data_IF_431406447108
#
_entry.id   IF_431406447108
#
_cell.length_a   1.000
_cell.length_b   1.000
_cell.length_c   1.000
_cell.angle_alpha   90.00
_cell.angle_beta   90.00
_cell.angle_gamma   90.00
#
_symmetry.space_group_name_H-M   'P 1'
#
loop_
_entity.id
_entity.type
_entity.pdbx_description
1 polymer ?
#
# COMPACT_ATOMS: atom_id res chain seq x y z
N UNK A 1 -18.61 26.09 -2.80
CA UNK A 1 -18.25 25.99 -1.45
C UNK A 1 -16.91 26.63 -1.28
N UNK A 2 -16.83 28.10 -0.73
CA UNK A 2 -15.44 28.37 -0.57
C UNK A 2 -14.71 28.12 0.78
N UNK A 3 -14.07 27.13 0.91
CA UNK A 3 -12.73 27.16 1.86
C UNK A 3 -11.93 28.21 2.03
N UNK A 4 -12.04 28.33 3.52
CA UNK A 4 -11.03 29.79 3.42
C UNK A 4 -9.57 29.49 3.47
N UNK A 5 -9.03 30.07 3.08
CA UNK A 5 -7.59 30.04 3.14
C UNK A 5 -6.69 29.74 4.24
N UNK A 6 -6.30 28.62 4.33
CA UNK A 6 -5.63 28.25 5.43
C UNK A 6 -4.42 29.31 5.90
N UNK A 7 -4.58 30.13 7.01
CA UNK A 7 -3.93 30.84 7.24
C UNK A 7 -2.57 30.52 6.89
N UNK A 8 -0.99 31.66 5.74
CA UNK A 8 -0.12 31.22 5.72
C UNK A 8 1.14 31.99 6.50
N UNK A 9 2.03 31.87 7.17
CA UNK A 9 3.10 32.84 7.44
C UNK A 9 3.22 33.39 6.41
N UNK A 10 3.86 35.03 6.64
CA UNK A 10 4.18 36.01 6.07
C UNK A 10 5.46 34.87 5.17
N UNK A 11 6.04 35.18 4.17
CA UNK A 11 6.99 35.22 3.71
C UNK A 11 9.09 35.34 4.21
N UNK A 12 8.31 36.68 4.51
CA UNK A 12 9.79 36.99 5.18
C UNK A 12 10.03 36.27 6.39
N UNK A 13 8.88 35.78 7.23
CA UNK A 13 8.90 35.07 8.44
C UNK A 13 9.37 33.75 8.13
N UNK A 14 8.92 32.91 7.41
CA UNK A 14 9.35 32.13 6.81
C UNK A 14 10.57 32.02 6.83
N UNK A 15 11.20 32.66 5.87
CA UNK A 15 12.35 32.79 5.22
C UNK A 15 13.52 32.83 6.62
N UNK A 16 13.57 34.18 7.36
CA UNK A 16 13.62 33.91 8.54
C UNK A 16 13.90 32.85 9.92
N UNK A 17 12.90 32.06 9.49
CA UNK A 17 12.45 30.63 10.86
C UNK A 17 13.51 29.63 10.16
N UNK A 18 13.45 29.61 8.32
CA UNK A 18 14.14 28.87 7.82
C UNK A 18 15.93 28.89 7.81
N UNK A 19 16.28 30.18 7.81
CA UNK A 19 17.56 30.50 7.70
C UNK A 19 18.03 30.78 9.30
N UNK A 20 17.63 30.51 10.64
CA UNK A 20 17.49 30.13 11.72
C UNK A 20 17.63 28.79 12.13
N UNK A 21 16.69 27.91 11.07
CA UNK A 21 16.57 26.72 11.47
C UNK A 21 18.32 26.20 11.13
N UNK A 22 18.46 26.43 9.98
CA UNK A 22 19.79 25.86 8.80
C UNK A 22 20.94 26.43 9.55
N UNK A 23 21.17 27.55 10.10
CA UNK A 23 22.09 28.05 10.84
C UNK A 23 22.49 27.06 12.27
N UNK A 24 21.27 27.16 12.79
CA UNK A 24 21.85 26.06 14.10
C UNK A 24 21.43 24.59 14.20
N UNK A 25 21.21 24.16 12.65
CA UNK A 25 20.58 22.80 12.56
C UNK A 25 21.80 21.45 12.09
N UNK A 26 23.09 21.35 12.28
CA UNK A 26 23.72 20.74 11.21
C UNK A 26 22.86 19.49 10.93
N UNK A 27 23.71 19.07 9.43
CA UNK A 27 23.11 18.06 9.01
C UNK A 27 24.06 16.61 9.32
N UNK A 28 22.71 15.71 9.85
CA UNK A 28 23.76 14.33 10.28
C UNK A 28 24.06 13.76 9.17
N UNK A 29 25.65 13.74 10.09
CA UNK A 29 26.77 13.01 8.67
C UNK A 29 25.41 11.36 8.35
N UNK A 30 25.24 10.62 7.05
CA UNK A 30 24.64 9.75 7.09
C UNK A 30 25.97 8.66 7.14
N UNK A 31 27.22 8.74 7.39
CA UNK A 31 28.00 7.92 8.09
C UNK A 31 27.92 7.79 9.56
N UNK A 32 27.61 8.55 10.33
CA UNK A 32 27.96 8.80 12.04
C UNK A 32 27.06 7.69 12.12
N UNK A 33 25.93 7.21 11.69
CA UNK A 33 24.67 6.34 12.08
C UNK A 33 25.58 4.62 12.17
N UNK A 34 26.53 4.48 10.92
CA UNK A 34 26.96 3.26 11.05
C UNK A 34 28.42 2.97 11.44
N UNK A 35 28.88 4.15 12.35
CA UNK A 35 30.28 4.74 12.95
C UNK A 35 29.63 4.04 14.75
N UNK A 36 28.03 4.78 14.82
CA UNK A 36 27.57 4.32 16.41
C UNK A 36 26.81 2.66 16.09
N UNK A 37 26.64 1.86 15.26
CA UNK A 37 26.29 0.41 15.30
C UNK A 37 24.51 1.10 14.77
N UNK A 38 23.99 2.22 14.56
CA UNK A 38 22.49 2.34 14.48
C UNK A 38 22.02 2.15 12.75
N UNK A 39 21.16 1.31 13.33
CA UNK A 39 20.58 0.47 11.92
C UNK A 39 19.45 1.20 11.04
N UNK A 40 19.97 2.06 10.39
CA UNK A 40 19.49 3.04 9.76
C UNK A 40 17.83 2.36 8.64
N UNK A 41 16.53 2.40 9.14
CA UNK A 41 15.54 2.25 8.35
C UNK A 41 14.73 0.93 8.94
N UNK A 42 15.71 0.32 9.99
CA UNK A 42 16.05 -0.92 10.97
C UNK A 42 16.26 -2.07 9.81
N UNK A 43 17.11 -1.65 9.08
CA UNK A 43 17.98 -2.46 8.06
C UNK A 43 19.71 -3.26 8.97
N UNK A 44 19.74 -4.43 8.62
CA UNK A 44 21.17 -4.80 8.67
C UNK A 44 22.40 -4.37 7.58
N UNK A 45 23.80 -4.18 8.00
CA UNK A 45 24.30 -4.30 7.00
C UNK A 45 24.38 -4.71 5.34
N UNK A 46 24.06 -6.02 5.81
CA UNK A 46 23.87 -7.71 4.83
C UNK A 46 22.39 -7.17 4.14
N UNK A 47 21.90 -5.80 4.35
CA UNK A 47 20.35 -5.83 4.03
C UNK A 47 18.88 -6.64 4.23
N UNK A 48 19.18 -7.53 5.20
CA UNK A 48 18.51 -8.03 6.14
C UNK A 48 17.76 -7.08 6.87
N UNK A 49 15.84 -7.40 7.48
CA UNK A 49 15.32 -6.38 8.58
C UNK A 49 16.33 -7.10 9.71
N UNK A 50 16.00 -6.00 10.45
CA UNK A 50 16.02 -5.92 11.90
C UNK A 50 14.57 -6.84 12.59
N UNK A 51 15.15 -7.62 13.22
CA UNK A 51 14.02 -8.39 14.00
C UNK A 51 13.07 -7.47 15.26
N UNK A 52 12.10 -7.05 14.32
CA UNK A 52 11.37 -6.07 15.93
C UNK A 52 10.57 -6.77 16.77
N UNK A 53 10.04 -7.73 16.13
CA UNK A 53 8.65 -8.16 16.51
C UNK A 53 8.78 -10.01 16.19
N UNK A 54 7.42 -10.53 16.38
CA UNK A 54 6.82 -11.87 16.29
C UNK A 54 5.62 -11.74 15.38
N UNK A 55 4.96 -12.69 14.64
CA UNK A 55 3.84 -12.52 13.85
C UNK A 55 3.59 -14.13 13.31
N UNK A 56 2.19 -14.14 13.69
CA UNK A 56 1.54 -15.31 13.08
C UNK A 56 0.91 -14.92 11.55
N UNK A 57 0.34 -14.01 11.32
CA UNK A 57 0.11 -13.12 10.28
C UNK A 57 0.51 -13.76 8.90
N UNK A 58 1.74 -13.71 8.55
CA UNK A 58 2.43 -13.69 7.56
C UNK A 58 3.63 -13.85 7.61
N UNK A 59 4.14 -14.58 6.24
CA UNK A 59 5.78 -14.57 6.63
C UNK A 59 6.39 -14.23 5.01
N UNK A 60 7.01 -12.76 4.91
CA UNK A 60 7.64 -12.60 3.71
C UNK A 60 9.10 -13.12 3.29
N UNK A 61 9.51 -13.99 2.77
CA UNK A 61 10.72 -15.03 2.54
C UNK A 61 11.25 -15.15 0.87
N UNK A 62 12.03 -14.18 1.05
CA UNK A 62 13.21 -14.05 -0.61
C UNK A 62 14.57 -14.56 -0.14
N UNK A 63 14.93 -14.84 1.41
CA UNK A 63 16.41 -15.58 1.24
C UNK A 63 16.17 -16.36 2.13
N UNK A 64 17.10 -17.36 2.35
CA UNK A 64 17.46 -18.25 3.53
C UNK A 64 18.87 -18.01 3.89
N UNK A 65 18.82 -17.91 5.38
CA UNK A 65 19.78 -17.92 6.37
C UNK A 65 21.40 -19.48 6.38
N UNK A 66 22.17 -19.47 5.71
CA UNK A 66 23.13 -21.43 5.52
C UNK A 66 23.21 -21.09 7.30
N UNK A 67 24.17 -22.28 7.46
CA UNK A 67 24.55 -22.69 8.81
C UNK A 67 25.60 -21.92 9.35
N UNK A 68 26.58 -20.99 8.37
CA UNK A 68 27.40 -20.38 8.44
C UNK A 68 27.06 -18.85 8.35
N UNK A 69 26.11 -18.68 8.87
CA UNK A 69 25.28 -17.13 8.60
C UNK A 69 25.05 -16.44 7.44
N UNK A 70 26.02 -16.40 6.32
CA UNK A 70 25.64 -15.84 5.05
C UNK A 70 24.10 -16.22 4.56
N UNK A 71 23.80 -15.70 4.05
CA UNK A 71 22.24 -15.17 3.56
C UNK A 71 22.15 -15.59 1.81
N UNK A 72 21.68 -16.64 1.39
CA UNK A 72 21.67 -17.18 -0.05
C UNK A 72 19.93 -16.28 -0.61
N UNK A 73 20.26 -15.52 -1.51
CA UNK A 73 18.85 -15.31 -1.91
C UNK A 73 17.99 -16.93 -2.77
N UNK A 74 16.57 -16.75 -2.49
CA UNK A 74 15.76 -17.84 -3.10
C UNK A 74 14.75 -17.14 -3.75
N UNK A 75 13.96 -17.74 -4.13
CA UNK A 75 12.60 -17.26 -5.44
C UNK A 75 11.83 -16.91 -4.23
N UNK A 76 11.22 -15.77 -4.24
CA UNK A 76 10.37 -14.92 -3.20
C UNK A 76 9.20 -15.71 -2.71
N UNK A 77 8.56 -16.03 -1.54
CA UNK A 77 7.45 -16.36 -1.23
C UNK A 77 6.42 -15.62 -0.46
N UNK A 78 5.32 -15.13 -0.59
CA UNK A 78 4.12 -14.57 0.91
C UNK A 78 3.36 -15.75 1.04
N UNK A 79 3.32 -15.74 2.54
CA UNK A 79 2.47 -16.82 3.02
C UNK A 79 1.81 -16.51 3.87
N UNK A 80 0.17 -16.51 4.04
CA UNK A 80 -0.88 -16.23 5.19
C UNK A 80 -1.10 -17.21 5.86
N UNK A 81 -0.68 -17.31 7.81
CA UNK A 81 -1.34 -18.31 7.72
C UNK A 81 -0.73 -19.23 7.61
N UNK A 82 0.42 -19.80 7.34
CA UNK A 82 0.52 -20.75 6.78
C UNK A 82 0.71 -21.43 5.27
N UNK A 83 -0.06 -20.75 4.85
CA UNK A 83 -0.44 -20.62 3.30
C UNK A 83 0.18 -20.25 2.18
N UNK A 84 0.50 -20.49 1.55
CA UNK A 84 0.90 -19.52 0.11
C UNK A 84 0.10 -18.99 -0.62
N UNK A 85 0.67 -17.70 -0.91
CA UNK A 85 -0.45 -16.94 -1.94
C UNK A 85 -0.61 -17.50 -3.13
N UNK A 86 0.51 -18.50 -3.72
CA UNK A 86 0.28 -19.03 -5.15
C UNK A 86 -0.74 -20.05 -5.02
N UNK A 87 -1.00 -21.21 -3.91
CA UNK A 87 -1.71 -21.99 -3.78
C UNK A 87 -3.45 -21.46 -3.38
N UNK A 88 -3.91 -20.10 -2.97
CA UNK A 88 -4.88 -19.56 -2.97
C UNK A 88 -5.08 -18.73 -4.29
N UNK A 89 -4.31 -17.99 -5.35
CA UNK A 89 -4.70 -17.78 -6.77
C UNK A 89 -5.06 -19.00 -6.90
N UNK A 90 -4.44 -20.08 -7.09
CA UNK A 90 -4.30 -21.51 -7.93
C UNK A 90 -5.99 -22.06 -7.61
N UNK A 91 -6.37 -22.09 -6.27
CA UNK A 91 -7.44 -22.62 -5.75
C UNK A 91 -8.59 -21.43 -6.43
N UNK A 92 -8.44 -20.39 -6.21
CA UNK A 92 -9.32 -19.35 -6.89
C UNK A 92 -10.11 -19.64 -8.12
N UNK A 93 -8.95 -19.55 -9.51
CA UNK A 93 -8.65 -20.27 -10.28
C UNK A 93 -9.11 -21.68 -10.91
N UNK A 94 -8.64 -22.14 -10.41
CA UNK A 94 -9.51 -23.93 -10.27
C UNK A 94 -10.92 -24.22 -10.10
N UNK A 95 -11.57 -22.97 -8.91
CA UNK A 95 -12.78 -23.07 -8.90
C UNK A 95 -13.71 -22.09 -9.36
N UNK A 96 -12.90 -20.91 -9.82
CA UNK A 96 -13.62 -19.57 -10.73
C UNK A 96 -14.19 -19.22 -9.64
N UNK A 97 -14.00 -18.48 -8.42
CA UNK A 97 -14.21 -17.92 -7.65
C UNK A 97 -13.61 -17.40 -7.17
N UNK A 98 -14.55 -16.09 -6.26
CA UNK A 98 -13.64 -15.05 -5.41
C UNK A 98 -13.42 -15.49 -4.56
N UNK A 99 -11.81 -14.79 -3.61
CA UNK A 99 -11.03 -15.79 -2.50
C UNK A 99 -10.73 -14.66 -2.00
N UNK A 100 -11.15 -13.26 -2.22
CA UNK A 100 -10.56 -12.01 -0.83
C UNK A 100 -11.33 -12.62 0.01
N UNK A 101 -12.85 -12.46 0.32
CA UNK A 101 -12.72 -12.63 1.38
C UNK A 101 -12.94 -14.14 2.08
N UNK A 102 -12.19 -15.14 1.59
CA UNK A 102 -11.54 -16.37 2.61
C UNK A 102 -10.04 -15.73 3.10
N UNK A 103 -9.28 -15.14 2.49
CA UNK A 103 -8.24 -14.70 2.75
C UNK A 103 -8.26 -13.39 3.53
N UNK A 104 -9.27 -12.52 3.86
CA UNK A 104 -10.30 -11.66 5.09
C UNK A 104 -10.09 -12.56 6.22
N UNK A 105 -10.68 -13.78 5.74
CA UNK A 105 -11.58 -14.66 6.72
C UNK A 105 -9.76 -15.44 7.60
N UNK A 106 -9.22 -15.62 6.79
CA UNK A 106 -8.01 -16.77 7.49
C UNK A 106 -6.84 -15.62 8.17
N UNK A 107 -6.77 -14.60 7.47
CA UNK A 107 -5.71 -13.62 8.19
C UNK A 107 -6.09 -13.61 9.65
N UNK A 108 -7.33 -13.00 9.72
CA UNK A 108 -8.21 -12.97 11.01
C UNK A 108 -8.31 -13.97 12.00
N UNK A 109 -8.74 -14.82 11.83
CA UNK A 109 -8.87 -15.61 12.31
C UNK A 109 -7.69 -16.96 12.63
N UNK A 110 -6.75 -17.90 11.30
CA UNK A 110 -6.05 -18.19 11.70
C UNK A 110 -5.77 -19.74 10.70
N UNK A 111 -7.37 -20.16 10.18
CA UNK A 111 -7.46 -21.16 9.52
C UNK A 111 -8.59 -20.68 8.36
N UNK A 112 -8.45 -21.41 7.33
CA UNK A 112 -10.29 -21.81 6.31
C UNK A 112 -11.39 -21.72 6.94
N UNK A 113 -11.89 -20.93 6.98
CA UNK A 113 -13.35 -20.91 7.03
C UNK A 113 -13.93 -22.51 6.53
N UNK A 114 -15.22 -23.24 7.13
CA UNK A 114 -15.90 -24.28 6.67
C UNK A 114 -16.86 -23.39 5.60
N UNK A 115 -17.55 -23.96 4.77
CA UNK A 115 -18.39 -23.62 3.78
C UNK A 115 -19.58 -22.93 4.82
N UNK A 116 -19.91 -23.07 5.64
CA UNK A 116 -21.23 -22.75 6.09
C UNK A 116 -20.44 -21.13 7.11
N UNK A 117 -19.22 -21.20 7.52
CA UNK A 117 -19.02 -19.91 8.43
C UNK A 117 -18.11 -19.21 7.07
N UNK A 118 -18.11 -19.71 5.83
CA UNK A 118 -17.58 -18.64 4.54
C UNK A 118 -18.92 -17.76 4.15
N UNK A 119 -19.64 -18.70 3.80
CA UNK A 119 -21.18 -18.02 3.55
C UNK A 119 -21.80 -17.06 4.48
N UNK A 120 -21.73 -17.21 6.25
CA UNK A 120 -22.05 -16.82 6.85
C UNK A 120 -20.91 -15.60 7.15
N UNK A 121 -20.06 -15.19 7.01
CA UNK A 121 -18.62 -14.22 6.52
C UNK A 121 -18.77 -13.67 5.19
N UNK A 122 -18.98 -13.46 4.32
CA UNK A 122 -19.74 -13.05 3.14
C UNK A 122 -21.17 -12.06 3.30
N UNK A 123 -22.08 -12.81 3.93
CA UNK A 123 -23.57 -12.08 4.07
C UNK A 123 -22.77 -11.12 5.36
N UNK A 124 -22.17 -11.37 6.07
CA UNK A 124 -21.82 -9.85 7.31
C UNK A 124 -20.93 -8.89 6.59
N UNK A 125 -19.94 -9.10 5.49
CA UNK A 125 -19.51 -7.89 5.08
C UNK A 125 -20.68 -7.54 4.32
N UNK A 126 -20.91 -8.29 3.39
CA UNK A 126 -22.24 -7.86 2.97
C UNK A 126 -22.84 -6.69 3.51
N UNK A 127 -23.97 -6.75 4.17
CA UNK A 127 -25.02 -6.42 5.35
C UNK A 127 -24.14 -5.22 6.00
N UNK A 128 -22.54 -4.77 5.73
CA UNK A 128 -21.77 -3.82 6.57
C UNK A 128 -21.34 -2.93 5.52
N UNK A 129 -21.62 -2.98 4.66
CA UNK A 129 -21.07 -1.57 3.55
C UNK A 129 -21.55 -0.16 3.38
N UNK A 130 -23.16 -0.53 4.05
CA UNK A 130 -23.30 1.07 4.60
C UNK A 130 -23.11 1.91 5.39
N UNK A 131 -22.84 3.09 5.05
CA UNK A 131 -21.75 3.96 6.05
C UNK A 131 -22.90 4.38 7.29
N UNK A 132 -22.69 4.68 8.60
CA UNK A 132 -23.59 5.09 9.16
C UNK A 132 -24.11 6.29 9.02
N UNK A 133 -25.64 6.77 9.23
CA UNK A 133 -26.31 7.55 9.02
C UNK A 133 -25.88 8.63 9.48
N UNK A 134 -26.19 9.77 8.44
CA UNK A 134 -25.59 11.14 7.96
C UNK A 134 -23.98 10.95 8.12
N UNK A 135 -23.19 10.11 8.13
CA UNK A 135 -21.76 9.68 8.11
C UNK A 135 -21.54 10.31 6.27
N UNK A 136 -22.06 10.30 5.89
CA UNK A 136 -21.49 10.51 4.11
C UNK A 136 -21.85 11.98 4.03
N UNK A 137 -22.80 12.60 4.53
CA UNK A 137 -22.94 14.06 4.59
C UNK A 137 -22.17 14.70 5.54
N UNK A 138 -22.41 14.62 6.57
CA UNK A 138 -21.08 15.31 7.73
C UNK A 138 -19.56 15.26 7.54
N UNK A 139 -19.03 13.34 6.88
CA UNK A 139 -17.86 13.81 7.22
C UNK A 139 -17.02 13.32 5.74
N UNK A 140 -18.09 13.09 4.49
CA UNK A 140 -17.45 13.50 3.18
C UNK A 140 -17.80 14.31 2.31
N UNK A 141 -19.18 14.49 2.41
CA UNK A 141 -19.69 15.65 1.34
C UNK A 141 -19.21 17.31 1.91
N UNK A 142 -19.30 17.61 3.57
CA UNK A 142 -18.95 18.67 3.68
C UNK A 142 -16.99 18.98 4.07
N UNK A 143 -16.49 18.36 3.68
CA UNK A 143 -14.76 18.02 3.86
C UNK A 143 -14.36 17.59 2.64
N UNK A 144 -14.74 17.61 1.51
CA UNK A 144 -13.99 17.08 0.43
C UNK A 144 -12.00 16.98 0.36
N UNK A 145 -11.73 16.60 -0.83
CA UNK A 145 -9.98 16.60 -0.70
C UNK A 145 -9.55 15.92 -2.32
N UNK A 146 -8.71 16.66 -2.65
CA UNK A 146 -8.44 16.07 -3.89
C UNK A 146 -7.65 14.90 -4.18
N UNK A 147 -6.95 14.65 -2.68
CA UNK A 147 -6.45 13.48 -2.25
C UNK A 147 -7.28 11.99 -1.84
N UNK A 148 -7.33 10.84 -2.05
CA UNK A 148 -8.62 9.57 -2.03
C UNK A 148 -7.96 9.13 -0.68
N UNK A 149 -6.49 9.39 -0.66
CA UNK A 149 -5.96 8.52 0.83
C UNK A 149 -6.01 9.28 1.90
N UNK A 150 -5.90 10.89 1.99
CA UNK A 150 -6.39 11.85 2.80
C UNK A 150 -7.55 11.45 3.11
N UNK A 151 -8.56 11.86 2.36
CA UNK A 151 -9.80 11.35 2.94
C UNK A 151 -10.35 10.54 3.39
N UNK A 152 -9.68 9.27 3.18
CA UNK A 152 -9.82 8.00 3.76
C UNK A 152 -9.28 7.74 5.13
N UNK A 153 -8.32 7.88 5.14
CA UNK A 153 -7.68 8.01 6.61
C UNK A 153 -8.13 9.33 7.88
N UNK A 154 -8.98 10.35 7.00
CA UNK A 154 -9.72 10.91 7.55
C UNK A 154 -11.23 10.65 8.01
N UNK A 155 -11.73 9.89 7.42
CA UNK A 155 -13.13 9.38 7.18
C UNK A 155 -12.79 8.03 7.99
N UNK A 156 -11.58 7.35 8.07
CA UNK A 156 -11.43 6.43 9.59
C UNK A 156 -11.56 6.73 10.59
N UNK A 157 -10.63 7.80 10.83
CA UNK A 157 -10.40 8.42 11.95
C UNK A 157 -11.88 9.09 12.78
N UNK A 158 -12.65 9.52 11.99
CA UNK A 158 -14.42 10.23 12.20
C UNK A 158 -15.17 8.92 12.90
N UNK A 159 -15.08 7.83 12.13
CA UNK A 159 -15.60 6.74 12.59
C UNK A 159 -15.52 6.54 13.79
N UNK A 160 -14.35 6.75 15.16
CA UNK A 160 -14.64 6.85 16.54
C UNK A 160 -15.65 7.84 17.25
N UNK A 161 -16.29 9.01 16.46
CA UNK A 161 -17.50 9.75 16.89
C UNK A 161 -18.80 9.35 16.31
N UNK A 162 -18.70 7.97 15.62
CA UNK A 162 -20.31 7.18 15.55
C UNK A 162 -20.32 5.27 16.25
N UNK A 163 -18.83 5.44 17.04
CA UNK A 163 -19.01 4.10 17.95
C UNK A 163 -18.72 4.70 19.41
N UNK A 164 -19.93 3.90 20.27
CA UNK A 164 -20.13 3.97 21.53
C UNK A 164 -19.04 3.62 21.85
N UNK A 165 -18.32 2.23 21.67
CA UNK A 165 -17.31 1.49 22.08
C UNK A 165 -16.08 1.90 21.57
N UNK A 166 -15.70 3.07 20.83
CA UNK A 166 -14.64 3.08 20.40
C UNK A 166 -13.21 2.96 20.86
N UNK A 167 -13.08 2.95 22.49
CA UNK A 167 -11.76 3.00 23.34
C UNK A 167 -11.94 1.59 23.97
N UNK A 168 -12.65 0.50 23.81
CA UNK A 168 -13.13 -0.47 24.16
C UNK A 168 -11.68 -1.31 23.06
N UNK A 169 -11.03 -2.01 24.24
CA UNK A 169 -9.55 -2.76 23.39
C UNK A 169 -10.41 -4.45 23.70
N UNK A 170 -11.36 -4.69 23.99
CA UNK A 170 -11.77 -6.72 24.11
C UNK A 170 -11.65 -7.05 23.01
N UNK A 171 -11.72 -8.26 22.61
CA UNK A 171 -11.52 -8.65 21.48
C UNK A 171 -12.80 -8.60 20.48
N UNK A 172 -13.65 -8.95 21.30
CA UNK A 172 -14.95 -8.85 20.32
C UNK A 172 -15.55 -7.90 19.89
N UNK A 173 -15.03 -6.76 20.58
CA UNK A 173 -15.30 -5.13 19.91
C UNK A 173 -14.13 -4.70 18.62
N UNK A 174 -12.79 -4.93 18.89
CA UNK A 174 -11.76 -5.07 18.01
C UNK A 174 -12.41 -5.51 16.59
N UNK A 175 -12.76 -6.98 16.53
CA UNK A 175 -13.00 -7.35 15.65
C UNK A 175 -14.41 -7.23 14.66
N UNK A 176 -15.70 -6.58 15.87
CA UNK A 176 -16.61 -5.73 15.28
C UNK A 176 -16.09 -4.68 14.50
N UNK A 177 -15.09 -3.67 15.26
CA UNK A 177 -14.58 -2.68 14.07
C UNK A 177 -13.71 -3.11 13.07
N UNK A 178 -13.11 -3.75 13.33
CA UNK A 178 -12.16 -4.41 11.96
C UNK A 178 -13.03 -4.80 11.00
N UNK A 179 -14.24 -5.68 10.83
CA UNK A 179 -15.10 -6.13 10.02
C UNK A 179 -15.92 -5.29 9.58
N UNK A 180 -16.28 -4.26 10.38
CA UNK A 180 -16.71 -3.29 9.75
C UNK A 180 -16.17 -1.89 9.12
N UNK A 181 -14.82 -1.86 9.32
CA UNK A 181 -13.52 -0.60 8.69
C UNK A 181 -13.37 -1.90 7.32
N UNK A 182 -13.51 -3.23 7.35
CA UNK A 182 -13.32 -4.04 5.82
C UNK A 182 -14.57 -3.74 5.06
N UNK A 183 -15.65 -3.82 5.63
CA UNK A 183 -16.79 -3.53 4.53
C UNK A 183 -16.78 -2.02 4.17
N UNK A 184 -17.20 -0.98 5.36
CA UNK A 184 -17.40 0.38 4.62
C UNK A 184 -16.21 0.94 4.12
N UNK A 185 -15.03 0.84 4.11
CA UNK A 185 -13.74 1.59 3.38
C UNK A 185 -14.18 1.10 1.70
N UNK A 186 -14.61 0.12 1.03
CA UNK A 186 -14.75 0.27 -0.16
C UNK A 186 -15.50 1.44 -0.68
N UNK A 187 -16.96 1.43 0.04
CA UNK A 187 -17.56 2.72 0.31
C UNK A 187 -17.41 3.87 0.37
N UNK A 188 -16.76 4.34 1.37
CA UNK A 188 -15.82 5.57 1.99
C UNK A 188 -14.95 5.83 0.73
N UNK A 189 -14.40 5.35 -0.21
CA UNK A 189 -13.33 5.18 -1.31
C UNK A 189 -14.34 6.02 -2.25
N UNK A 190 -15.25 5.21 -3.05
CA UNK A 190 -15.85 5.47 -3.88
C UNK A 190 -16.47 6.77 -3.86
N UNK A 191 -16.91 7.02 -2.54
CA UNK A 191 -17.90 8.30 -2.66
C UNK A 191 -16.76 9.86 -1.98
N UNK A 192 -16.04 9.22 -1.42
CA UNK A 192 -14.62 10.20 -1.88
C UNK A 192 -14.48 10.76 -3.06
N UNK A 193 -13.98 9.71 -3.41
CA UNK A 193 -13.80 10.00 -5.18
C UNK A 193 -14.67 10.56 -6.60
N UNK A 194 -15.78 10.13 -6.24
CA UNK A 194 -17.00 10.94 -6.67
C UNK A 194 -17.36 12.17 -6.05
N UNK A 195 -16.79 12.33 -5.30
CA UNK A 195 -16.79 14.04 -4.59
C UNK A 195 -15.91 14.93 -5.19
N UNK A 196 -14.43 14.07 -5.16
CA UNK A 196 -13.10 14.72 -6.00
C UNK A 196 -13.37 15.02 -7.45
N UNK A 197 -14.11 14.31 -8.03
CA UNK A 197 -14.68 14.46 -9.51
C UNK A 197 -15.54 15.80 -9.69
N UNK A 198 -16.88 15.73 -8.92
CA UNK A 198 -17.43 16.94 -8.61
C UNK A 198 -16.87 18.53 -8.70
N UNK A 199 -15.73 18.45 -7.53
CA UNK A 199 -15.60 19.46 -6.91
C UNK A 199 -14.16 19.97 -7.22
N UNK A 200 -13.43 19.22 -7.90
CA UNK A 200 -11.80 19.51 -8.32
C UNK A 200 -12.04 19.15 -9.94
N UNK A 201 -12.45 18.18 -10.26
CA UNK A 201 -12.43 18.16 -11.77
C UNK A 201 -13.85 18.91 -12.77
N UNK A 202 -14.21 18.96 -12.11
CA UNK A 202 -15.85 19.63 -12.40
C UNK A 202 -16.39 18.37 -13.32
N UNK A 203 -16.57 17.40 -12.74
CA UNK A 203 -17.36 16.10 -13.33
C UNK A 203 -18.72 16.41 -12.70
N UNK A 204 -19.21 15.29 -13.54
CA UNK A 204 -20.75 14.64 -12.58
C UNK A 204 -20.38 13.86 -11.63
N UNK A 205 -20.91 13.68 -10.12
CA UNK A 205 -20.78 12.72 -9.10
C UNK A 205 -21.65 12.22 -9.49
N UNK A 206 -22.05 10.63 -8.83
CA UNK A 206 -23.39 9.67 -8.62
C UNK A 206 -22.57 8.92 -7.65
N UNK A 207 -23.62 8.82 -6.55
CA UNK A 207 -23.71 7.32 -5.33
C UNK A 207 -24.42 6.28 -5.28
N UNK A 208 -24.00 4.98 -5.42
CA UNK A 208 -24.92 4.26 -5.78
C UNK A 208 -24.72 3.56 -4.66
N UNK A 209 -25.71 2.99 -3.99
CA UNK A 209 -26.40 1.68 -2.71
C UNK A 209 -25.40 0.57 -3.19
N UNK A 210 -24.89 0.24 -2.19
CA UNK A 210 -24.35 -1.57 -2.34
C UNK A 210 -25.22 -2.14 -2.87
N UNK A 211 -25.04 -3.28 -3.83
CA UNK A 211 -26.02 -4.22 -4.49
C UNK A 211 -25.63 -5.79 -3.47
N UNK A 212 -26.78 -5.99 -2.84
CA UNK A 212 -26.41 -7.40 -2.36
C UNK A 212 -26.13 -8.53 -2.76
N UNK A 213 -25.26 -9.16 -2.53
CA UNK A 213 -24.95 -10.36 -2.69
C UNK A 213 -23.50 -10.56 -3.28
N UNK A 214 -23.04 -9.05 -3.61
CA UNK A 214 -22.00 -8.74 -4.26
C UNK A 214 -20.53 -9.51 -3.49
N UNK A 215 -19.59 -9.81 -4.14
CA UNK A 215 -17.70 -9.38 -3.12
C UNK A 215 -17.70 -8.37 -3.04
N UNK A 216 -16.08 -7.89 -2.27
CA UNK A 216 -15.96 -6.79 -2.67
C UNK A 216 -15.10 -6.23 -3.68
N UNK A 217 -14.44 -7.08 -4.11
CA UNK A 217 -14.15 -6.35 -6.05
C UNK A 217 -15.72 -6.29 -6.75
N UNK A 218 -16.60 -6.51 -7.00
CA UNK A 218 -17.54 -6.77 -7.41
C UNK A 218 -18.58 -5.33 -7.21
N UNK A 219 -18.35 -5.15 -5.75
CA UNK A 219 -18.77 -3.52 -5.51
C UNK A 219 -17.87 -2.50 -5.49
N UNK A 220 -17.04 -3.12 -5.24
CA UNK A 220 -15.89 -1.90 -6.03
C UNK A 220 -16.24 -1.41 -7.51
N UNK A 221 -16.07 -2.58 -8.23
CA UNK A 221 -16.83 -2.13 -9.92
C UNK A 221 -17.90 -1.32 -10.15
N UNK A 222 -19.08 -2.20 -9.25
CA UNK A 222 -20.68 -1.60 -9.42
C UNK A 222 -20.32 -0.16 -8.72
N UNK A 223 -19.89 0.00 -7.88
CA UNK A 223 -20.02 1.40 -6.93
C UNK A 223 -19.29 2.42 -7.44
N UNK A 224 -18.09 2.24 -8.41
CA UNK A 224 -17.55 3.29 -9.18
C UNK A 224 -18.02 3.47 -10.64
N UNK A 225 -18.20 2.61 -11.48
CA UNK A 225 -18.68 2.76 -12.43
C UNK A 225 -20.63 3.05 -12.84
N UNK A 226 -20.42 4.92 -13.28
CA UNK A 226 -21.77 5.21 -13.82
C UNK A 226 -23.03 4.46 -14.25
N UNK A 227 -22.92 3.06 -14.95
CA UNK A 227 -23.98 1.96 -15.34
C UNK A 227 -23.54 0.74 -14.67
N UNK A 228 -23.00 0.76 -13.30
CA UNK A 228 -22.58 -0.43 -12.31
C UNK A 228 -21.93 -2.12 -13.24
N UNK A 229 -22.14 -1.80 -14.31
CA UNK A 229 -21.80 -2.74 -15.06
C UNK A 229 -20.01 -2.99 -15.10
N UNK A 230 -20.18 -4.49 -14.74
CA UNK A 230 -18.84 -5.23 -15.10
C UNK A 230 -18.81 -6.73 -15.94
N UNK A 231 -17.52 -7.15 -16.32
CA UNK A 231 -17.46 -8.54 -16.35
C UNK A 231 -17.01 -9.62 -15.26
N UNK A 232 -17.26 -10.51 -15.04
CA UNK A 232 -16.89 -11.67 -14.22
C UNK A 232 -15.17 -11.44 -14.31
N UNK A 233 -14.64 -11.83 -15.30
CA UNK A 233 -13.27 -11.77 -15.40
C UNK A 233 -12.91 -10.34 -14.95
N UNK A 234 -13.04 -8.98 -15.27
CA UNK A 234 -13.07 -8.33 -14.77
C UNK A 234 -12.87 -7.86 -13.17
N UNK A 235 -13.97 -8.28 -12.52
CA UNK A 235 -14.12 -8.76 -10.97
C UNK A 235 -13.55 -9.37 -10.12
N UNK A 236 -13.03 -10.97 -11.04
CA UNK A 236 -12.23 -11.44 -10.61
C UNK A 236 -10.78 -11.12 -10.75
N UNK A 237 -10.07 -10.84 -11.61
CA UNK A 237 -9.11 -10.21 -12.03
C UNK A 237 -8.85 -9.02 -10.77
N UNK A 238 -9.94 -8.37 -10.23
CA UNK A 238 -9.18 -6.79 -8.59
C UNK A 238 -9.72 -7.86 -7.90
N UNK A 239 -10.41 -9.09 -7.97
CA UNK A 239 -10.59 -10.06 -6.46
C UNK A 239 -8.89 -10.32 -6.34
N UNK A 240 -8.14 -10.85 -7.34
CA UNK A 240 -7.11 -11.38 -7.33
C UNK A 240 -6.18 -10.51 -6.65
N UNK A 241 -6.17 -8.95 -7.52
CA UNK A 241 -5.42 -7.66 -6.89
C UNK A 241 -5.75 -7.80 -5.42
N UNK A 242 -6.80 -7.80 -4.78
CA UNK A 242 -7.06 -7.61 -3.44
C UNK A 242 -6.49 -8.79 -2.91
N UNK A 243 -6.36 -10.08 -2.83
CA UNK A 243 -5.73 -11.07 -2.84
C UNK A 243 -4.48 -11.26 -2.00
N UNK A 244 -3.58 -10.27 -3.72
CA UNK A 244 -1.86 -10.50 -3.39
C UNK A 244 -1.47 -9.08 -2.72
N UNK A 245 -2.47 -8.33 -2.29
CA UNK A 245 -2.41 -6.90 -1.60
C UNK A 245 -2.84 -7.40 0.04
N UNK A 246 -3.41 -8.11 0.72
CA UNK A 246 -4.11 -8.07 1.63
C UNK A 246 -3.18 -7.95 3.19
N UNK A 247 -1.68 -8.93 2.62
CA UNK A 247 -0.82 -8.61 3.51
C UNK A 247 0.27 -8.19 3.01
N UNK A 248 1.39 -8.24 3.48
CA UNK A 248 3.06 -8.38 3.49
C UNK A 248 4.13 -8.15 5.37
N UNK A 249 3.71 -8.66 5.85
CA UNK A 249 4.28 -9.21 6.93
C UNK A 249 4.23 -8.05 7.91
N UNK A 250 4.94 -8.07 9.38
CA UNK A 250 4.38 -7.26 10.69
C UNK A 250 5.59 -6.06 10.19
N UNK A 251 6.59 -6.04 9.33
CA UNK A 251 7.71 -4.87 9.05
C UNK A 251 7.69 -4.19 7.94
N UNK A 252 6.44 -4.03 7.55
CA UNK A 252 6.20 -2.83 6.06
C UNK A 252 5.67 -1.75 6.86
N UNK A 253 6.07 -0.87 6.41
CA UNK A 253 5.76 0.31 6.94
C UNK A 253 4.36 0.75 7.36
N UNK A 254 3.39 0.57 7.05
CA UNK A 254 2.12 0.57 7.47
C UNK A 254 2.05 -0.32 8.54
N UNK A 255 1.81 -1.53 8.26
CA UNK A 255 1.82 -3.05 9.11
C UNK A 255 2.33 -2.25 10.66
N UNK A 256 3.65 -2.12 10.37
CA UNK A 256 4.95 -1.60 11.77
C UNK A 256 4.35 -0.38 12.29
N UNK A 257 3.33 0.97 11.71
CA UNK A 257 2.93 1.36 11.92
C UNK A 257 1.51 1.31 12.99
N UNK A 258 0.89 0.31 12.23
CA UNK A 258 -0.54 -0.24 13.17
C UNK A 258 -0.18 -0.81 14.34
N UNK A 259 0.95 -1.34 14.42
CA UNK A 259 1.56 -2.01 15.53
C UNK A 259 2.07 -1.03 16.44
N UNK A 260 2.85 0.01 16.19
CA UNK A 260 3.54 0.86 17.06
C UNK A 260 2.25 1.21 17.84
N UNK A 261 1.14 2.14 17.16
CA UNK A 261 0.41 2.31 17.50
C UNK A 261 -0.60 1.60 18.63
N UNK A 262 -1.14 0.42 18.12
CA UNK A 262 -1.65 -0.60 18.71
C UNK A 262 -0.74 -0.77 20.32
N UNK A 263 0.11 -1.16 20.27
CA UNK A 263 1.08 -1.48 21.23
C UNK A 263 1.34 0.25 22.37
N UNK A 264 0.21 1.08 21.92
CA UNK A 264 0.22 1.74 23.44
C UNK A 264 -1.04 1.75 23.63
N UNK A 265 -1.75 0.61 23.38
CA UNK A 265 -3.02 0.84 23.81
C UNK A 265 -4.59 2.13 23.31
N UNK A 266 -4.27 2.60 22.22
CA UNK A 266 -5.10 3.08 21.48
C UNK A 266 -6.23 3.03 20.58
N UNK A 267 -7.55 3.27 20.24
CA UNK A 267 -8.11 2.91 19.39
C UNK A 267 -8.05 2.35 18.31
N UNK A 268 -9.13 1.67 17.65
CA UNK A 268 -8.64 1.03 16.23
C UNK A 268 -8.48 2.05 15.10
N UNK A 269 -9.76 2.78 15.26
CA UNK A 269 -9.76 3.99 13.81
C UNK A 269 -8.58 4.73 13.96
N UNK A 270 -7.64 5.53 15.50
CA UNK A 270 -6.29 5.63 14.81
C UNK A 270 -5.70 5.49 14.51
N UNK A 271 -5.06 3.92 15.03
CA UNK A 271 -4.51 2.74 14.85
C UNK A 271 -4.34 2.87 12.82
N UNK A 272 -5.72 2.64 12.37
CA UNK A 272 -6.39 1.98 10.82
C UNK A 272 -5.83 3.45 10.03
N UNK A 273 -6.56 4.53 10.16
CA UNK A 273 -6.26 5.62 9.88
C UNK A 273 -4.62 5.80 10.32
N UNK A 274 -3.93 5.97 10.76
CA UNK A 274 -2.10 6.21 10.83
C UNK A 274 -1.46 5.29 9.58
N UNK A 275 -1.90 3.42 9.44
CA UNK A 275 -1.58 3.26 8.83
C UNK A 275 -1.92 3.51 7.48
N UNK A 276 -2.76 3.92 6.85
CA UNK A 276 -3.55 4.64 5.85
C UNK A 276 -2.62 5.66 5.13
N UNK A 277 -2.31 6.22 6.23
CA UNK A 277 -1.33 7.64 5.98
C UNK A 277 0.16 7.46 5.78
N UNK A 278 0.62 6.07 6.32
CA UNK A 278 1.71 5.53 6.36
C UNK A 278 1.72 4.91 4.58
N UNK A 279 0.41 4.59 3.94
CA UNK A 279 0.62 3.75 3.09
C UNK A 279 0.59 5.26 1.68
N UNK A 280 -0.06 6.08 2.17
CA UNK A 280 -0.30 7.23 1.08
C UNK A 280 1.41 7.94 0.67
N UNK A 281 2.46 7.77 1.82
CA UNK A 281 3.61 7.91 1.38
C UNK A 281 3.78 7.67 0.22
N UNK A 282 4.94 8.15 -1.02
CA UNK A 282 5.39 8.37 -2.30
C UNK A 282 6.60 6.95 -2.11
N UNK A 283 6.98 6.95 -1.09
CA UNK A 283 7.97 5.53 -1.33
C UNK A 283 7.09 4.55 -0.88
N UNK A 284 6.28 4.07 -0.18
CA UNK A 284 5.41 2.57 0.27
C UNK A 284 4.34 2.74 -0.59
N UNK A 285 3.40 3.47 -0.84
CA UNK A 285 2.01 3.37 -1.43
C UNK A 285 1.93 3.42 -3.42
N UNK A 286 2.68 4.45 -3.13
CA UNK A 286 2.62 5.27 -4.94
C UNK A 286 3.41 4.88 -5.89
N UNK A 287 3.93 3.81 -5.32
CA UNK A 287 5.04 3.13 -7.07
C UNK A 287 4.03 2.57 -8.17
N UNK A 288 3.34 1.96 -8.12
CA UNK A 288 2.45 1.79 -9.22
C UNK A 288 1.26 2.94 -10.34
N UNK A 289 1.25 3.99 -9.23
CA UNK A 289 1.03 5.22 -10.25
C UNK A 289 2.20 5.49 -11.11
N UNK A 290 3.15 5.48 -10.24
CA UNK A 290 5.11 6.17 -11.14
C UNK A 290 5.53 4.71 -12.18
N UNK A 291 5.06 3.57 -12.11
CA UNK A 291 5.13 2.60 -13.07
C UNK A 291 4.21 3.15 -14.65
N UNK A 292 3.14 3.41 -13.83
CA UNK A 292 2.37 3.91 -15.18
C UNK A 292 2.68 5.00 -16.16
N UNK A 293 2.76 5.95 -15.07
CA UNK A 293 3.53 7.38 -15.91
C UNK A 293 4.94 6.96 -16.47
N UNK A 294 5.83 6.14 -15.71
CA UNK A 294 6.76 5.52 -16.60
C UNK A 294 7.02 5.25 -17.89
N UNK A 295 5.91 3.92 -17.36
CA UNK A 295 5.42 3.09 -18.89
C UNK A 295 4.84 3.99 -20.20
N UNK A 296 4.24 4.98 -19.78
CA UNK A 296 3.57 5.91 -21.05
C UNK A 296 4.66 6.80 -21.35
N UNK A 297 5.54 7.18 -20.78
CA UNK A 297 7.21 7.84 -21.11
C UNK A 297 7.60 7.17 -21.87
N UNK A 298 8.03 5.84 -21.55
CA UNK A 298 8.66 4.78 -22.48
C UNK A 298 8.08 4.65 -23.86
N UNK A 299 6.56 4.37 -23.87
CA UNK A 299 5.79 4.38 -25.11
C UNK A 299 5.98 5.44 -25.36
N UNK A 300 5.71 6.71 -25.63
CA UNK A 300 5.83 7.77 -26.16
C UNK A 300 7.35 8.23 -26.82
N UNK A 301 8.59 7.62 -26.27
CA UNK A 301 9.92 7.85 -26.62
C UNK A 301 10.60 7.12 -27.08
N UNK A 302 10.09 5.48 -27.01
CA UNK A 302 10.42 4.48 -27.95
C UNK A 302 9.73 4.30 -29.49
N UNK A 303 10.62 3.93 -30.50
CA UNK A 303 10.05 3.98 -31.91
C UNK A 303 9.72 2.39 -32.10
N UNK A 304 10.16 1.59 -31.55
CA UNK A 304 10.41 -0.22 -31.95
C UNK A 304 9.93 -0.48 -30.62
N UNK A 305 8.73 -0.51 -29.85
CA UNK A 305 8.51 -1.23 -28.55
C UNK A 305 8.79 -2.84 -28.29
N UNK A 306 8.92 -3.10 -29.41
CA UNK A 306 9.28 -5.04 -29.66
C UNK A 306 10.60 -4.63 -29.87
N UNK A 307 11.32 -3.73 -29.98
CA UNK A 307 13.17 -3.76 -30.18
C UNK A 307 13.56 -3.66 -28.66
N UNK A 308 14.23 -5.06 -28.37
CA UNK A 308 15.31 -4.67 -27.16
C UNK A 308 16.50 -3.70 -26.26
N UNK A 309 16.92 -3.86 -28.03
CA UNK A 309 17.83 -2.63 -27.96
C UNK A 309 17.11 -1.38 -27.60
N UNK A 310 16.18 -0.72 -28.08
CA UNK A 310 15.65 0.25 -27.59
C UNK A 310 15.31 0.72 -26.42
N UNK A 311 14.33 -0.52 -25.76
CA UNK A 311 13.91 0.06 -24.74
C UNK A 311 15.30 -0.35 -23.89
N UNK A 312 16.04 -1.78 -24.50
CA UNK A 312 17.13 -1.35 -22.99
C UNK A 312 18.00 0.10 -23.05
N UNK A 313 17.95 1.02 -24.28
CA UNK A 313 18.91 2.24 -23.75
C UNK A 313 18.03 3.20 -23.40
N UNK A 314 16.81 3.02 -23.61
CA UNK A 314 15.96 3.81 -22.62
C UNK A 314 15.62 3.97 -21.13
N UNK A 315 16.02 2.36 -20.72
CA UNK A 315 16.23 2.23 -19.65
C UNK A 315 17.49 2.13 -19.05
N UNK A 316 18.48 2.48 -19.66
CA UNK A 316 19.70 2.95 -19.01
C UNK A 316 19.81 4.40 -19.29
N UNK A 317 18.97 5.03 -20.00
CA UNK A 317 19.07 6.78 -19.78
C UNK A 317 18.04 7.13 -18.47
N UNK A 318 17.00 6.48 -18.56
CA UNK A 318 16.22 6.68 -17.28
C UNK A 318 17.35 6.21 -15.80
N UNK A 319 17.90 4.87 -15.85
CA UNK A 319 19.10 5.11 -14.59
C UNK A 319 20.09 6.03 -14.56
N UNK A 320 19.99 6.80 -15.81
CA UNK A 320 21.52 7.77 -16.17
C UNK A 320 20.98 8.88 -15.29
N UNK A 321 19.44 9.26 -15.36
CA UNK A 321 18.64 10.52 -14.84
C UNK A 321 18.71 11.66 -16.08
N UNK A 322 18.94 10.68 -17.59
CA UNK A 322 19.00 11.73 -18.44
C UNK A 322 17.75 11.26 -18.83
N UNK A 323 16.61 10.71 -18.36
CA UNK A 323 15.48 10.74 -19.27
C UNK A 323 14.56 10.05 -18.03
N UNK A 324 13.25 9.84 -18.63
CA UNK A 324 11.34 10.45 -17.25
C UNK A 324 11.71 11.63 -16.79
N UNK A 325 11.79 10.91 -15.39
CA UNK A 325 11.23 12.34 -14.30
C UNK A 325 12.71 12.42 -13.40
N UNK A 326 13.95 12.05 -14.00
CA UNK A 326 15.14 12.32 -13.13
C UNK A 326 15.55 11.21 -11.92
N UNK A 327 14.86 10.50 -11.42
CA UNK A 327 14.96 9.82 -9.85
C UNK A 327 16.11 8.75 -10.55
N UNK A 328 16.22 8.58 -11.64
CA UNK A 328 17.45 7.33 -11.70
C UNK A 328 16.55 5.96 -11.66
N UNK A 329 15.14 6.09 -11.20
CA UNK A 329 14.80 4.55 -10.61
C UNK A 329 13.69 4.03 -11.83
N UNK A 330 14.11 2.90 -12.15
CA UNK A 330 12.97 2.30 -12.94
C UNK A 330 11.89 1.32 -11.87
N UNK A 331 10.68 2.31 -11.75
CA UNK A 331 9.63 2.02 -10.73
C UNK A 331 9.06 0.83 -11.31
N UNK A 332 8.39 0.00 -9.94
CA UNK A 332 7.96 -1.81 -10.60
C UNK A 332 8.77 -2.82 -10.41
N UNK A 333 10.29 -2.17 -10.03
CA UNK A 333 11.78 -3.04 -9.90
C UNK A 333 12.28 -2.79 -8.41
N UNK A 334 12.53 -3.89 -8.02
CA UNK A 334 13.16 -3.77 -6.65
C UNK A 334 12.64 -3.64 -5.56
N UNK A 335 12.70 -4.86 -4.37
CA UNK A 335 12.13 -4.95 -3.23
C UNK A 335 13.11 -5.05 -1.95
N UNK A 336 12.75 -4.62 -1.01
CA UNK A 336 13.26 -4.74 -0.06
C UNK A 336 13.81 -6.14 0.74
N UNK A 337 13.19 -7.49 0.32
CA UNK A 337 13.36 -8.38 0.74
C UNK A 337 13.50 -9.22 -0.63
N UNK A 338 12.33 -9.24 -1.70
CA UNK A 338 12.47 -10.27 -2.79
C UNK A 338 13.96 -9.92 -3.80
N UNK A 339 14.38 -10.89 -4.46
CA UNK A 339 15.65 -10.14 -5.20
C UNK A 339 15.54 -11.23 -6.28
N UNK A 340 14.96 -11.86 -6.12
CA UNK A 340 14.93 -13.04 -7.27
C UNK A 340 13.43 -13.09 -8.12
N UNK A 341 12.48 -12.94 -7.46
CA UNK A 341 11.42 -12.69 -8.01
C UNK A 341 10.77 -12.59 -6.93
N UNK A 342 9.00 -11.76 -6.99
CA UNK A 342 7.71 -11.42 -6.11
C UNK A 342 7.12 -12.22 -6.20
N UNK A 343 6.32 -12.95 -5.80
CA UNK A 343 5.19 -14.24 -6.31
C UNK A 343 4.26 -13.28 -6.57
N UNK A 344 3.17 -12.26 -6.00
CA UNK A 344 2.97 -11.23 -6.25
C UNK A 344 2.50 -10.67 -7.64
N UNK A 345 3.79 -10.35 -8.21
CA UNK A 345 4.16 -9.60 -8.95
C UNK A 345 3.87 -10.70 -10.42
N UNK A 346 4.38 -12.27 -10.81
CA UNK A 346 4.16 -13.22 -11.13
C UNK A 346 2.57 -13.75 -11.21
N UNK A 347 1.76 -13.35 -9.92
CA UNK A 347 0.27 -13.96 -10.22
C UNK A 347 -0.26 -12.71 -11.01
N UNK A 348 0.06 -11.41 -10.32
CA UNK A 348 -0.80 -10.54 -11.60
C UNK A 348 -0.33 -10.68 -13.01
N UNK A 349 1.09 -10.73 -13.11
CA UNK A 349 1.50 -10.83 -14.68
C UNK A 349 0.76 -11.75 -15.62
N UNK A 350 0.80 -13.19 -15.06
CA UNK A 350 0.05 -13.69 -15.58
C UNK A 350 -1.67 -14.31 -15.95
N UNK A 351 -2.22 -13.37 -14.80
CA UNK A 351 -3.47 -13.22 -14.86
C UNK A 351 -4.32 -12.05 -15.67
N UNK A 352 -3.11 -10.94 -15.84
CA UNK A 352 -3.38 -9.85 -16.49
C UNK A 352 -3.92 -10.15 -18.11
N UNK A 353 -2.28 -10.97 -18.96
CA UNK A 353 -2.45 -11.36 -19.78
C UNK A 353 -3.42 -11.01 -20.93
N UNK A 354 -4.94 -12.43 -20.33
CA UNK A 354 -5.72 -12.37 -21.14
C UNK A 354 -6.38 -11.19 -21.64
N UNK A 355 -6.92 -10.25 -20.17
CA UNK A 355 -7.58 -8.75 -20.26
C UNK A 355 -7.50 -7.95 -21.16
N UNK A 356 -5.52 -7.89 -20.97
CA UNK A 356 -5.02 -7.01 -22.20
C UNK A 356 -5.06 -7.09 -23.41
N UNK A 357 -4.65 -8.34 -23.92
CA UNK A 357 -4.84 -8.43 -25.19
C UNK A 357 -6.40 -8.46 -25.84
N UNK A 358 -7.47 -8.74 -24.76
CA UNK A 358 -9.05 -8.75 -25.30
C UNK A 358 -9.13 -6.96 -25.40
N UNK A 359 -8.89 -5.94 -24.44
CA UNK A 359 -9.05 -4.79 -24.59
C UNK A 359 -7.95 -3.92 -25.19
N UNK A 360 -6.98 -4.42 -25.75
CA UNK A 360 -6.45 -3.86 -26.76
C UNK A 360 -4.99 -3.05 -25.80
N UNK A 361 -4.53 -3.67 -24.77
CA UNK A 361 -3.64 -3.27 -23.88
C UNK A 361 -2.63 -4.44 -24.03
N UNK A 362 -2.18 -4.84 -25.17
CA UNK A 362 -1.12 -5.89 -25.31
C UNK A 362 0.16 -5.21 -25.64
N UNK A 363 0.14 -4.03 -25.95
CA UNK A 363 1.29 -3.19 -26.37
C UNK A 363 1.89 -2.97 -24.69
N UNK A 364 1.56 -1.89 -24.00
CA UNK A 364 1.44 -1.72 -22.14
C UNK A 364 1.85 -3.08 -21.94
N UNK A 365 0.95 -4.37 -22.20
CA UNK A 365 1.70 -5.33 -21.27
C UNK A 365 2.97 -5.80 -21.79
N UNK A 366 3.14 -5.98 -22.65
CA UNK A 366 4.67 -6.70 -23.55
C UNK A 366 5.77 -5.60 -23.12
N UNK A 367 5.69 -4.46 -22.97
CA UNK A 367 6.66 -3.38 -22.69
C UNK A 367 6.45 -3.73 -20.90
N UNK A 368 6.12 -3.72 -20.28
CA UNK A 368 6.13 -4.06 -19.21
C UNK A 368 6.80 -5.31 -18.86
N UNK A 369 6.94 -6.45 -19.49
CA UNK A 369 7.59 -7.73 -19.62
C UNK A 369 8.56 -7.35 -20.17
N UNK A 370 8.99 -6.54 -21.21
CA UNK A 370 10.44 -6.39 -21.60
C UNK A 370 10.83 -5.58 -20.68
N UNK A 371 10.44 -4.50 -19.26
CA UNK A 371 11.14 -4.29 -18.68
C UNK A 371 11.73 -4.98 -17.37
N UNK A 372 10.46 -6.27 -17.11
CA UNK A 372 10.80 -7.00 -15.90
C UNK A 372 12.25 -7.71 -16.10
N UNK A 373 12.21 -7.94 -17.94
CA UNK A 373 13.10 -9.09 -18.23
C UNK A 373 14.83 -8.25 -18.25
N UNK A 374 14.42 -6.96 -19.11
CA UNK A 374 15.74 -6.41 -19.00
C UNK A 374 16.75 -5.70 -18.11
N UNK A 375 15.47 -4.85 -17.37
CA UNK A 375 16.02 -4.05 -16.29
C UNK A 375 16.84 -4.90 -15.23
N UNK A 376 17.29 -6.16 -14.55
CA UNK A 376 18.28 -6.52 -14.26
C UNK A 376 19.52 -6.45 -14.41
N UNK A 377 19.44 -6.87 -15.54
CA UNK A 377 21.03 -7.00 -16.06
C UNK A 377 21.32 -5.52 -16.50
N UNK A 378 20.61 -4.34 -16.85
CA UNK A 378 20.89 -3.22 -17.01
C UNK A 378 21.73 -2.31 -15.54
N UNK A 379 20.42 -2.96 -14.32
CA UNK A 379 20.84 -2.51 -13.25
C UNK A 379 22.89 -2.82 -12.47
N UNK A 380 22.61 -4.23 -12.86
CA UNK A 380 23.90 -4.86 -12.43
C UNK A 380 25.45 -4.32 -13.36
N UNK A 381 24.88 -3.49 -14.69
CA UNK A 381 25.74 -2.80 -15.51
C UNK A 381 25.97 -2.01 -15.16
N UNK A 382 25.21 -0.76 -14.93
CA UNK A 382 25.54 0.56 -14.80
C UNK A 382 25.78 0.89 -12.65
N UNK A 383 25.20 -0.01 -11.89
CA UNK A 383 25.09 0.31 -10.76
C UNK A 383 26.39 -0.60 -10.09
N UNK A 384 27.07 -1.31 -11.09
CA UNK A 384 28.32 -1.90 -10.50
C UNK A 384 28.87 -2.71 -9.50
N UNK A 385 27.31 -3.56 -8.85
CA UNK A 385 27.40 -4.19 -7.75
C UNK A 385 26.35 -5.30 -8.10
N UNK A 386 26.68 -6.17 -7.41
CA UNK A 386 26.02 -7.49 -6.79
C UNK A 386 24.39 -7.56 -7.21
N UNK A 387 23.61 -6.60 -6.62
CA UNK A 387 22.61 -6.85 -6.16
C UNK A 387 21.61 -6.94 -7.31
N UNK A 388 20.93 -8.16 -7.36
CA UNK A 388 19.70 -9.14 -7.93
C UNK A 388 18.60 -8.02 -7.72
N UNK A 389 17.89 -7.62 -8.86
CA UNK A 389 16.67 -6.60 -8.13
C UNK A 389 15.56 -7.61 -9.63
N UNK A 390 14.36 -7.63 -8.94
CA UNK A 390 12.79 -8.32 -9.42
C UNK A 390 12.12 -7.49 -9.92
N UNK A 391 11.56 -7.58 -10.49
CA UNK A 391 9.83 -6.84 -10.47
C UNK A 391 9.23 -6.96 -9.00
N UNK A 392 8.80 -6.10 -8.66
CA UNK A 392 7.57 -6.20 -7.61
C UNK A 392 5.95 -6.35 -7.66
N UNK A 393 5.20 -6.49 -6.69
CA UNK A 393 3.58 -6.02 -7.60
C UNK A 393 3.30 -5.03 -8.19
N UNK A 394 3.74 -4.02 -7.74
CA UNK A 394 3.21 -2.20 -8.30
C UNK A 394 3.58 -2.29 -10.05
N UNK A 395 4.69 -3.53 -10.68
CA UNK A 395 4.98 -3.15 -12.06
C UNK A 395 3.86 -3.67 -12.72
N UNK A 396 2.64 -4.33 -12.59
CA UNK A 396 1.44 -5.12 -13.05
C UNK A 396 0.21 -4.40 -12.64
N UNK A 397 0.12 -4.24 -11.07
CA UNK A 397 -1.06 -4.09 -10.81
C UNK A 397 -1.62 -2.09 -11.64
N UNK A 398 -1.07 -1.36 -11.69
CA UNK A 398 -1.35 -0.42 -12.21
C UNK A 398 -2.25 -0.52 -13.21
N UNK A 399 -1.40 -1.69 -14.56
CA UNK A 399 -1.92 -1.76 -15.89
C UNK A 399 -3.46 -2.71 -15.40
N UNK A 400 -3.41 -3.32 -14.80
CA UNK A 400 -4.74 -3.86 -14.17
C UNK A 400 -5.73 -2.68 -14.01
N UNK A 401 -5.58 -1.95 -12.87
CA UNK A 401 -6.35 -0.99 -12.65
C UNK A 401 -6.96 -0.13 -13.87
N UNK A 402 -5.77 0.11 -14.83
CA UNK A 402 -6.34 0.61 -16.09
C UNK A 402 -7.19 -0.17 -17.33
N UNK A 403 -7.16 -1.35 -16.99
CA UNK A 403 -7.34 -1.67 -18.19
C UNK A 403 -9.10 -2.09 -17.55
N UNK A 404 -9.44 -2.18 -16.36
CA UNK A 404 -10.42 -2.33 -15.51
C UNK A 404 -11.22 -0.67 -15.48
N UNK A 405 -10.48 0.17 -16.19
CA UNK A 405 -10.76 1.71 -16.15
C UNK A 405 -11.29 2.51 -15.01
N UNK A 406 -9.97 1.95 -13.89
CA UNK A 406 -10.21 2.87 -12.40
C UNK A 406 -9.85 3.68 -12.67
N UNK A 407 -9.78 4.93 -12.40
CA UNK A 407 -8.41 6.16 -12.18
C UNK A 407 -7.53 6.22 -11.29
N UNK A 408 -6.34 6.79 -11.67
CA UNK A 408 -5.43 6.17 -11.09
C UNK A 408 -5.34 7.26 -9.38
N UNK A 409 -6.43 8.36 -9.30
CA UNK A 409 -6.50 8.50 -8.33
C UNK A 409 -7.39 7.51 -6.72
N UNK A 410 -7.27 6.36 -7.74
CA UNK A 410 -7.64 5.25 -7.11
C UNK A 410 -6.80 3.90 -6.89
N UNK A 411 -5.90 4.00 -7.67
CA UNK A 411 -4.71 2.69 -7.45
C UNK A 411 -4.17 2.97 -5.84
N UNK A 412 -3.53 3.51 -5.21
CA UNK A 412 -3.31 3.55 -4.04
C UNK A 412 -4.42 3.61 -3.18
N UNK A 413 -5.70 4.03 -3.08
CA UNK A 413 -6.85 3.89 -2.23
C UNK A 413 -6.91 1.81 -2.23
N UNK A 414 -7.46 1.59 -3.53
CA UNK A 414 -7.13 0.31 -3.63
C UNK A 414 -6.00 -0.65 -2.99
N UNK A 415 -4.84 -0.52 -2.81
CA UNK A 415 -4.01 -1.17 -2.26
C UNK A 415 -4.18 -1.14 -0.48
N UNK A 416 -4.67 0.25 0.15
CA UNK A 416 -5.53 0.46 1.55
C UNK A 416 -6.73 -0.34 1.94
N UNK A 417 -7.65 -0.51 0.57
CA UNK A 417 -8.83 -1.35 0.92
C UNK A 417 -8.13 -2.80 0.84
N UNK A 418 -7.32 -3.27 0.35
CA UNK A 418 -6.51 -4.52 -0.25
C UNK A 418 -5.85 -4.67 1.55
N UNK A 419 -5.38 -4.23 2.33
CA UNK A 419 -4.46 -4.03 3.21
C UNK A 419 -5.13 -4.11 4.49
N UNK A 420 -6.19 -3.71 4.43
CA UNK A 420 -6.79 -3.23 5.68
C UNK A 420 -7.07 -4.51 6.69
N UNK A 421 -7.73 -5.82 5.94
CA UNK A 421 -7.86 -6.80 6.57
C UNK A 421 -5.95 -6.97 7.26
N UNK A 422 -5.17 -7.13 6.39
CA UNK A 422 -3.54 -7.43 7.04
C UNK A 422 -3.78 -6.32 8.68
N UNK A 423 -3.58 -5.65 8.26
CA UNK A 423 -3.74 -4.45 9.57
C UNK A 423 -4.46 -4.59 10.60
N UNK A 424 -5.39 -4.86 10.27
CA UNK A 424 -6.67 -5.27 11.46
C UNK A 424 -6.37 -7.01 11.86
N UNK A 425 -5.72 -7.58 11.44
CA UNK A 425 -4.95 -9.09 12.02
C UNK A 425 -3.80 -8.95 12.58
N UNK A 426 -2.97 -7.90 12.29
CA UNK A 426 -1.76 -7.40 12.77
C UNK A 426 -2.23 -6.55 14.42
N UNK A 427 -3.13 -6.21 14.61
CA UNK A 427 -3.55 -4.90 15.23
C UNK A 427 -4.34 -6.03 16.57
N UNK A 428 -5.02 -7.16 16.05
CA UNK A 428 -5.51 -7.91 17.15
C UNK A 428 -4.62 -8.89 17.76
N UNK A 429 -3.31 -9.60 17.14
CA UNK A 429 -2.21 -9.86 17.38
C UNK A 429 -1.45 -9.35 18.49
N UNK A 430 -1.42 -8.11 18.13
CA UNK A 430 -0.69 -6.82 18.99
C UNK A 430 -1.31 -6.71 20.12
N UNK A 431 -2.71 -6.02 20.11
CA UNK A 431 -3.49 -6.10 21.53
C UNK A 431 -3.82 -7.11 22.08
N UNK A 432 -3.81 -8.52 21.64
CA UNK A 432 -4.14 -9.82 22.88
C UNK A 432 -2.77 -10.37 22.88
N UNK A 433 -1.84 -10.32 22.28
CA UNK A 433 -0.45 -11.21 22.92
C UNK A 433 0.51 -9.97 22.99
N UNK A 434 0.85 -9.27 22.77
CA UNK A 434 2.16 -7.81 22.66
C UNK A 434 1.86 -7.41 24.54
N UNK A 435 2.74 -7.23 25.50
CA UNK A 435 2.24 -7.02 26.86
C UNK A 435 3.47 -5.23 26.51
N UNK A 436 3.67 -4.82 25.51
CA UNK A 436 4.94 -3.88 25.89
C UNK A 436 4.79 -2.96 24.75
N UNK A 437 4.82 -1.93 25.29
CA UNK A 437 4.86 -0.38 23.90
C UNK A 437 6.06 -0.53 23.47
N UNK A 438 6.14 -0.34 21.71
CA UNK A 438 7.00 -0.42 20.72
C UNK A 438 7.83 0.89 21.06
N UNK A 439 9.01 1.00 22.11
CA UNK A 439 9.90 2.19 22.16
C UNK A 439 11.48 1.80 21.97
N UNK A 440 11.67 1.82 20.71
CA UNK A 440 13.18 1.83 20.34
C UNK A 440 14.05 3.09 20.74
N UNK A 441 15.69 2.96 21.21
CA UNK A 441 15.81 3.97 21.81
C UNK A 441 16.78 4.57 20.77
N UNK A 442 16.91 5.51 21.24
CA UNK A 442 17.80 6.91 19.88
C UNK A 442 18.88 7.21 20.43
N UNK A 443 19.82 7.31 19.83
CA UNK A 443 21.02 8.51 20.16
C UNK A 443 21.16 9.17 20.15
N UNK A 444 21.39 10.41 21.25
CA UNK A 444 21.37 11.84 21.47
C UNK A 444 22.87 12.08 21.09
N UNK A 445 22.86 13.07 19.89
CA UNK A 445 24.24 13.73 19.76
C UNK A 445 24.33 15.26 19.84
N UNK A 446 23.61 16.11 20.24
CA UNK A 446 23.57 17.27 20.74
C UNK A 446 24.84 17.76 21.88
N UNK A 447 25.31 18.37 21.98
CA UNK A 447 26.63 18.51 23.04
C UNK A 447 25.66 19.58 24.45
N UNK A 448 26.08 19.44 25.56
CA UNK A 448 25.61 20.54 26.38
C UNK A 448 25.46 21.54 26.07
N UNK A 449 24.32 22.48 26.41
CA UNK A 449 24.26 24.20 26.23
C UNK A 449 24.46 24.46 27.72
N UNK A 450 24.55 25.62 27.94
CA UNK A 450 24.17 26.67 29.29
C UNK A 450 23.05 27.05 28.66
N UNK A 451 22.06 27.41 29.59
CA UNK A 451 21.05 28.38 29.59
C UNK A 451 20.93 29.70 29.64
N UNK A 452 21.04 30.66 28.78
CA UNK A 452 21.34 31.88 29.01
C UNK A 452 19.70 32.49 29.34
N UNK A 453 19.49 33.59 30.58
CA UNK A 453 18.20 34.09 30.18
C UNK A 453 18.06 34.80 28.88
N UNK A 454 16.33 35.31 28.56
CA UNK A 454 16.28 35.94 27.64
C UNK A 454 17.13 37.06 27.02
N UNK A 455 16.97 38.13 28.34
CA UNK A 455 17.69 38.77 28.50
C UNK A 455 19.23 38.91 28.19
N UNK A 456 19.95 37.85 27.60
CA UNK A 456 21.34 37.90 28.11
C UNK A 456 21.77 37.35 26.78
N UNK A 457 20.51 36.92 25.71
CA UNK A 457 21.20 36.38 24.56
C UNK A 457 21.05 36.98 23.16
#
# INVERSE_FOLDING_TARGET
MYYPDVPALDPEDIELLCNEYIAHNKHLDPHIADRLGVKRGLRNPDGTGVLAGITNVSSVIGYEKLPEGTIRPIPGRLVYRGIDIDTLAAEADKNDRFMFEEVVWLLLFGALPTQEQYARFCKLIDEHRELPKGFADDMIMNSPSPNIMNKMARSVLSMYSYDEHADDLSLPNILTQSINLIAELPTMMVNAYQLKRRVYDHESMYFHYPIAGQSTAEHILSSDRADQKFTHEEARLLDLCLLVHADHGGGNCSTFTTRVLSSSGTDTYAAISAAIGALKGPKHGGANLKVMHQLDYILANVEHPEDDGEVREMLRKIIRKEAGDGSGLIYGMGHAVYTLSDPRAQILKNHARSLAYKKGYDEEYNMLCSIERLAPEIFAEEKHGPKKVCANVDLFSGLIYRMLGISEDLYTPLFAIARVPGWCAHRVEEVEYANRIIRPAYKYLGEPQEYLPLEER
#
